data_IF_399135680991
#
_entry.id   IF_399135680991
#
_cell.length_a   1.000
_cell.length_b   1.000
_cell.length_c   1.000
_cell.angle_alpha   90.00
_cell.angle_beta   90.00
_cell.angle_gamma   90.00
#
_symmetry.space_group_name_H-M   'P 1'
#
loop_
_entity.id
_entity.type
_entity.pdbx_description
1 polymer ?
#
# COMPACT_ATOMS: atom_id res chain seq x y z
N UNK A 1 -7.60 -3.87 17.59
CA UNK A 1 -6.77 -4.67 16.33
C UNK A 1 -5.14 -5.07 16.89
N UNK A 2 -4.99 -6.31 16.42
CA UNK A 2 -3.62 -6.94 16.38
C UNK A 2 -2.33 -6.92 16.03
N UNK A 3 -1.32 -6.02 16.43
CA UNK A 3 -0.26 -5.85 15.62
C UNK A 3 0.00 -7.13 15.20
N UNK A 4 0.02 -8.27 15.20
CA UNK A 4 0.48 -9.12 14.50
C UNK A 4 -0.86 -9.79 13.49
N UNK A 5 -1.85 -8.82 13.26
CA UNK A 5 -2.68 -9.02 12.15
C UNK A 5 -2.44 -8.47 10.95
N UNK A 6 -3.21 -9.55 9.81
CA UNK A 6 -2.82 -9.07 8.53
C UNK A 6 -4.03 -8.24 8.30
N UNK A 7 -4.03 -6.70 7.84
CA UNK A 7 -4.61 -6.54 6.89
C UNK A 7 -4.47 -5.61 5.69
N UNK A 8 -5.58 -5.45 5.02
CA UNK A 8 -5.56 -5.06 3.24
C UNK A 8 -6.67 -4.24 2.56
N UNK A 9 -7.35 -3.77 3.66
CA UNK A 9 -8.42 -2.37 3.78
C UNK A 9 -8.30 -1.17 3.91
N UNK A 10 -9.00 -0.61 3.37
CA UNK A 10 -8.55 1.43 3.44
C UNK A 10 -8.74 1.43 5.00
N UNK A 11 -9.57 1.50 5.26
CA UNK A 11 -9.82 1.86 6.91
C UNK A 11 -8.93 0.94 7.85
N UNK A 12 -8.43 -0.39 7.87
CA UNK A 12 -8.27 -1.05 8.60
C UNK A 12 -6.30 -0.97 8.48
N UNK A 13 -5.78 -0.49 7.26
CA UNK A 13 -4.66 -0.03 6.95
C UNK A 13 -4.20 0.97 8.10
N UNK A 14 -5.27 1.74 7.01
CA UNK A 14 -5.26 3.44 8.11
C UNK A 14 -5.14 3.22 9.70
N UNK A 15 -6.28 2.54 10.20
CA UNK A 15 -6.26 1.98 11.94
C UNK A 15 -4.83 1.46 12.14
N UNK A 16 -4.07 0.39 11.22
CA UNK A 16 -2.96 0.14 11.63
C UNK A 16 -1.87 1.16 11.72
N UNK A 17 -1.58 1.60 10.72
CA UNK A 17 -0.59 3.18 10.80
C UNK A 17 -0.87 4.04 11.74
N UNK A 18 -1.71 4.48 12.19
CA UNK A 18 -2.27 5.15 13.83
C UNK A 18 -2.09 4.48 14.97
N UNK A 19 -2.31 3.30 14.72
CA UNK A 19 -1.91 2.83 15.85
C UNK A 19 -0.19 1.94 16.40
N UNK A 20 0.48 1.98 15.35
CA UNK A 20 1.67 1.09 15.23
C UNK A 20 3.06 1.94 14.90
N UNK A 21 2.25 2.82 13.50
CA UNK A 21 3.50 3.84 13.17
C UNK A 21 4.16 3.00 12.07
N UNK A 22 3.50 1.88 11.33
CA UNK A 22 4.03 0.76 10.40
C UNK A 22 2.92 0.38 10.20
N UNK A 23 3.76 0.00 8.59
CA UNK A 23 2.65 -0.95 7.77
C UNK A 23 2.63 -2.45 8.64
N UNK A 24 0.84 -3.17 8.63
CA UNK A 24 1.22 -4.65 8.68
C UNK A 24 1.66 -5.91 7.91
N UNK A 25 2.00 -6.57 8.88
CA UNK A 25 3.57 -7.66 8.35
C UNK A 25 3.44 -8.05 7.12
N UNK A 26 1.77 -7.95 6.20
CA UNK A 26 1.41 -8.98 5.16
C UNK A 26 1.86 -7.99 4.35
N UNK A 27 2.85 -6.47 3.99
CA UNK A 27 3.09 -5.75 3.25
C UNK A 27 4.34 -5.83 3.09
N UNK A 28 5.14 -5.76 1.89
CA UNK A 28 6.62 -5.90 1.36
C UNK A 28 6.36 -4.42 0.18
N UNK A 29 7.73 -4.41 -0.08
CA UNK A 29 8.50 -3.15 -1.37
C UNK A 29 8.00 -3.77 -2.87
N UNK A 30 7.81 -3.34 -3.65
CA UNK A 30 7.74 -3.58 -4.70
C UNK A 30 8.56 -4.75 -5.84
N UNK A 31 9.98 -4.68 -5.05
CA UNK A 31 11.01 -5.47 -5.60
C UNK A 31 11.28 -6.54 -4.63
N UNK A 32 10.86 -6.44 -3.75
CA UNK A 32 10.52 -7.98 -3.02
C UNK A 32 9.27 -9.06 -3.47
N UNK A 33 8.21 -7.94 -4.19
CA UNK A 33 6.82 -8.59 -4.62
C UNK A 33 7.26 -9.51 -5.79
N UNK A 34 7.88 -8.60 -6.68
CA UNK A 34 8.38 -8.98 -7.52
C UNK A 34 9.29 -10.72 -7.94
N UNK A 35 10.72 -10.15 -6.69
CA UNK A 35 11.06 -11.66 -6.48
C UNK A 35 10.27 -12.34 -6.21
N UNK A 36 9.04 -12.61 -5.22
CA UNK A 36 8.38 -13.21 -4.58
C UNK A 36 7.45 -14.16 -5.60
N UNK A 37 6.80 -13.05 -6.77
CA UNK A 37 6.36 -13.47 -8.20
C UNK A 37 6.71 -14.65 -8.68
N UNK A 38 8.24 -13.67 -9.26
CA UNK A 38 9.07 -14.93 -9.75
C UNK A 38 9.56 -16.32 -9.31
N UNK A 39 9.61 -16.28 -7.90
CA UNK A 39 10.06 -18.02 -6.82
C UNK A 39 9.22 -18.64 -7.11
N UNK A 40 7.86 -17.91 -6.76
CA UNK A 40 6.62 -18.84 -6.24
C UNK A 40 6.19 -19.29 -7.73
N UNK A 41 6.15 -18.62 -8.88
CA UNK A 41 5.55 -19.02 -9.83
C UNK A 41 6.76 -19.88 -11.32
N UNK A 42 7.68 -19.42 -10.84
CA UNK A 42 8.52 -19.71 -11.65
C UNK A 42 8.56 -18.63 -13.20
N UNK A 43 7.95 -17.83 -13.13
CA UNK A 43 7.75 -16.81 -14.40
C UNK A 43 8.66 -15.76 -13.86
N UNK A 44 8.72 -15.60 -15.59
CA UNK A 44 9.66 -13.95 -15.20
C UNK A 44 8.71 -12.64 -15.18
N UNK A 45 8.70 -12.00 -13.91
CA UNK A 45 8.08 -10.42 -13.84
C UNK A 45 8.19 -9.95 -15.01
N UNK A 46 6.66 -9.22 -15.53
CA UNK A 46 6.70 -7.76 -16.74
C UNK A 46 5.93 -7.00 -16.25
N UNK A 47 4.78 -7.09 -15.63
CA UNK A 47 3.90 -6.52 -15.14
C UNK A 47 3.04 -6.50 -14.39
N UNK A 48 2.02 -5.88 -13.30
CA UNK A 48 1.78 -6.18 -11.85
C UNK A 48 -0.29 -6.79 -13.03
N UNK A 49 -0.16 -7.47 -13.77
CA UNK A 49 -1.38 -8.00 -14.35
C UNK A 49 -1.94 -9.06 -12.96
N UNK A 50 -1.74 -8.92 -12.09
CA UNK A 50 -2.27 -9.81 -11.27
C UNK A 50 -2.58 -9.54 -10.06
N UNK A 51 -3.07 -9.95 -8.81
CA UNK A 51 -3.37 -9.16 -7.39
C UNK A 51 -2.54 -10.43 -6.79
N UNK A 52 -1.47 -9.02 -6.10
CA UNK A 52 -0.70 -10.09 -5.15
C UNK A 52 -1.11 -10.25 -3.61
N UNK A 53 -2.34 -10.05 -3.05
CA UNK A 53 -2.75 -10.62 -2.29
C UNK A 53 -3.06 -12.25 -2.29
N UNK A 54 -4.17 -12.28 -3.01
CA UNK A 54 -4.47 -13.94 -3.47
C UNK A 54 -3.40 -14.41 -4.80
N UNK A 55 -1.90 -14.18 -5.11
CA UNK A 55 -1.40 -14.53 -5.46
C UNK A 55 -0.22 -15.00 -4.91
N UNK A 56 0.33 -14.25 -4.23
CA UNK A 56 1.72 -14.11 -2.97
C UNK A 56 1.39 -14.19 -1.81
N UNK A 57 0.04 -13.33 -1.15
CA UNK A 57 -0.43 -13.59 0.39
C UNK A 57 0.17 -12.45 0.29
N UNK A 58 0.61 -11.37 -0.46
CA UNK A 58 1.33 -10.26 -0.09
C UNK A 58 0.53 -9.02 -0.28
N UNK A 59 0.83 -7.85 0.17
CA UNK A 59 0.61 -6.70 -0.01
C UNK A 59 1.73 -5.43 -0.47
N UNK A 60 1.52 -4.54 -1.39
CA UNK A 60 2.30 -3.84 -1.89
C UNK A 60 2.24 -2.51 -1.20
N UNK A 61 3.48 -2.20 -0.44
CA UNK A 61 3.64 -1.00 0.19
C UNK A 61 5.06 -0.73 1.05
N UNK A 62 5.22 0.39 1.29
CA UNK A 62 6.53 0.74 1.82
C UNK A 62 7.40 1.76 1.12
N UNK A 63 7.12 1.76 -0.17
CA UNK A 63 8.13 2.27 -0.64
C UNK A 63 7.78 3.61 -1.05
N UNK A 64 8.77 4.76 -1.26
CA UNK A 64 8.72 6.20 -0.99
C UNK A 64 7.80 6.90 -2.12
N UNK A 65 7.00 7.48 -1.53
CA UNK A 65 5.78 8.37 -2.54
C UNK A 65 6.77 9.50 -2.85
N UNK A 66 6.92 10.37 -4.10
CA UNK A 66 7.92 11.54 -4.46
C UNK A 66 7.01 12.61 -4.20
N UNK A 67 5.82 12.50 -4.31
CA UNK A 67 4.90 13.90 -4.39
C UNK A 67 5.52 14.89 -5.61
N UNK A 68 5.99 14.29 -6.58
CA UNK A 68 5.86 14.97 -7.81
C UNK A 68 5.48 16.50 -8.10
N UNK A 69 4.38 16.23 -8.10
CA UNK A 69 3.27 16.87 -8.68
C UNK A 69 2.58 17.87 -7.80
N UNK A 70 3.37 17.95 -5.93
CA UNK A 70 3.01 18.86 -5.25
C UNK A 70 1.43 18.54 -4.67
N UNK A 71 0.80 17.97 -5.03
CA UNK A 71 -0.54 18.01 -4.54
C UNK A 71 -0.64 17.11 -2.92
N UNK A 72 0.35 17.49 -2.25
CA UNK A 72 0.74 17.21 -1.01
C UNK A 72 1.37 18.20 -0.31
N UNK A 73 0.94 18.32 1.11
CA UNK A 73 2.31 19.44 1.40
C UNK A 73 3.90 19.04 1.62
N UNK A 74 4.33 19.39 1.42
CA UNK A 74 5.74 18.97 1.76
C UNK A 74 6.25 18.22 2.75
N UNK A 75 6.74 17.13 2.63
CA UNK A 75 7.04 15.79 3.69
C UNK A 75 7.90 14.97 2.74
N UNK A 76 8.16 13.88 3.39
CA UNK A 76 8.59 12.46 3.26
C UNK A 76 7.66 11.38 3.68
N UNK A 77 6.90 11.03 2.42
CA UNK A 77 5.88 10.35 2.37
C UNK A 77 6.31 8.68 1.38
N UNK A 78 5.35 7.75 2.32
CA UNK A 78 5.18 6.01 1.33
C UNK A 78 4.30 5.78 1.13
N UNK A 79 4.17 5.07 -0.04
CA UNK A 79 2.82 4.73 -0.50
C UNK A 79 2.49 3.12 0.31
N UNK A 80 1.27 3.11 -0.16
CA UNK A 80 0.71 1.77 0.31
C UNK A 80 -0.67 1.35 -0.09
N UNK A 81 -0.44 0.05 -1.23
CA UNK A 81 -1.58 -0.31 -2.01
C UNK A 81 -2.89 -0.82 -1.43
N UNK A 82 -4.17 -0.45 -1.30
CA UNK A 82 -5.26 -0.72 -0.02
C UNK A 82 -6.38 -1.70 -0.95
N UNK A 83 -7.68 -2.33 -0.65
CA UNK A 83 -8.48 -2.84 -1.48
C UNK A 83 -8.19 -3.39 -2.77
N UNK A 84 -7.08 -4.10 -3.14
CA UNK A 84 -7.22 -4.48 -4.87
C UNK A 84 -8.47 -5.30 -5.36
N UNK A 85 -8.67 -4.95 -6.61
CA UNK A 85 -9.62 -5.41 -7.31
C UNK A 85 -9.04 -7.05 -7.46
N UNK A 86 -10.37 -7.80 -7.78
CA UNK A 86 -10.26 -8.95 -7.81
C UNK A 86 -8.88 -9.71 -9.25
N UNK A 87 -8.93 -8.66 -9.94
CA UNK A 87 -7.74 -9.15 -11.17
C UNK A 87 -6.11 -8.62 -10.71
N UNK A 88 -6.12 -7.17 -10.40
CA UNK A 88 -4.90 -6.94 -10.01
C UNK A 88 -4.97 -5.41 -8.89
N UNK A 89 -3.90 -5.05 -9.07
CA UNK A 89 -3.85 -4.26 -7.55
C UNK A 89 -4.99 -3.29 -7.87
N UNK A 90 -5.25 -2.87 -9.28
CA UNK A 90 -6.41 -1.59 -8.74
C UNK A 90 -5.61 -0.46 -8.21
N UNK A 91 -6.23 0.83 -8.46
CA UNK A 91 -5.69 2.51 -8.36
C UNK A 91 -6.07 2.42 -6.63
N UNK A 92 -6.48 2.27 -5.93
CA UNK A 92 -6.47 2.12 -4.71
C UNK A 92 -5.71 2.92 -3.53
N UNK A 93 -5.12 3.63 -3.33
CA UNK A 93 -3.55 4.03 -2.36
C UNK A 93 -4.12 4.80 -1.02
N UNK A 94 -3.12 4.38 -0.16
CA UNK A 94 -2.68 5.28 0.99
C UNK A 94 -1.66 6.00 0.97
N UNK A 95 -0.90 7.02 1.28
CA UNK A 95 0.03 7.98 1.36
C UNK A 95 -0.20 8.37 2.58
N UNK A 96 1.21 7.93 3.41
CA UNK A 96 1.36 8.47 4.34
C UNK A 96 2.77 8.29 5.60
N UNK A 97 2.93 9.36 6.18
CA UNK A 97 3.97 9.79 7.11
C UNK A 97 3.89 9.21 8.35
N UNK A 98 4.75 9.70 9.49
CA UNK A 98 4.50 9.10 10.93
C UNK A 98 3.78 10.17 11.64
N UNK A 99 2.89 9.79 12.83
CA UNK A 99 1.76 10.37 13.46
C UNK A 99 0.73 10.26 12.91
N UNK A 100 0.36 9.21 12.06
CA UNK A 100 -0.61 9.22 11.51
C UNK A 100 -1.18 10.03 10.23
N UNK A 101 -0.44 10.52 9.79
CA UNK A 101 -0.67 11.46 8.53
C UNK A 101 -0.75 10.55 7.15
N UNK A 102 -1.50 10.50 7.29
CA UNK A 102 -2.80 9.37 5.93
C UNK A 102 -3.53 10.05 4.78
N UNK A 103 -3.37 9.88 3.52
CA UNK A 103 -3.93 10.80 2.41
C UNK A 103 -4.47 9.30 1.53
N UNK A 104 -5.56 9.32 1.19
CA UNK A 104 -6.40 8.32 0.47
C UNK A 104 -6.47 8.68 -1.14
N UNK A 105 -5.92 7.84 -1.76
CA UNK A 105 -6.56 8.07 -3.42
C UNK A 105 -6.73 6.75 -3.49
N UNK A 106 -8.08 7.39 -4.31
CA UNK A 106 -8.98 5.73 -5.30
C UNK A 106 -8.94 5.79 -6.92
N UNK A 107 -7.82 7.31 -7.14
CA UNK A 107 -7.99 7.30 -8.90
C UNK A 107 -6.36 7.45 -9.11
N UNK A 108 -5.56 6.74 -8.16
CA UNK A 108 -3.96 6.77 -9.05
C UNK A 108 -2.87 7.92 -8.98
N UNK A 109 -3.53 8.38 -7.91
CA UNK A 109 -2.43 9.88 -7.33
C UNK A 109 -3.28 11.05 -8.17
N UNK A 110 -4.33 10.90 -8.97
CA UNK A 110 -5.59 12.03 -8.97
C UNK A 110 -5.80 13.06 -8.75
N UNK A 111 -6.42 12.50 -6.96
CA UNK A 111 -6.45 13.35 -6.12
C UNK A 111 -6.57 12.77 -5.09
N UNK A 112 -6.75 13.90 -3.92
CA UNK A 112 -6.05 12.78 -2.41
C UNK A 112 -7.40 13.44 -1.07
N UNK A 113 -7.55 12.56 -0.56
CA UNK A 113 -8.98 12.87 1.13
C UNK A 113 -7.91 12.44 2.24
N UNK A 114 -7.85 13.67 2.62
CA UNK A 114 -6.89 13.53 4.26
C UNK A 114 -7.84 12.40 4.90
N UNK A 115 -6.91 11.67 5.62
CA UNK A 115 -8.17 10.69 6.51
C UNK A 115 -7.97 11.18 7.58
N UNK A 116 -9.43 11.13 8.83
CA UNK A 116 -9.09 11.58 10.00
C UNK A 116 -9.50 10.04 10.56
N UNK A 117 -8.29 9.87 11.44
CA UNK A 117 -8.45 8.04 11.62
C UNK A 117 -8.53 8.36 13.12
N UNK A 118 -8.09 9.42 14.15
CA UNK A 118 -7.63 9.67 15.34
C UNK A 118 -8.90 10.76 15.54
#
# INVERSE_FOLDING_TARGET
MEESGLYTTKDSVAAYLCKFDKLPGNYVGKDEGISLYESKTGNTFSKWNFNPWTTLDVMIGGDVFENREGLLPNGSYHEADVDYSAKNRGTKRLIYQSDCVIYYTADHYESFDKLEVR
#
